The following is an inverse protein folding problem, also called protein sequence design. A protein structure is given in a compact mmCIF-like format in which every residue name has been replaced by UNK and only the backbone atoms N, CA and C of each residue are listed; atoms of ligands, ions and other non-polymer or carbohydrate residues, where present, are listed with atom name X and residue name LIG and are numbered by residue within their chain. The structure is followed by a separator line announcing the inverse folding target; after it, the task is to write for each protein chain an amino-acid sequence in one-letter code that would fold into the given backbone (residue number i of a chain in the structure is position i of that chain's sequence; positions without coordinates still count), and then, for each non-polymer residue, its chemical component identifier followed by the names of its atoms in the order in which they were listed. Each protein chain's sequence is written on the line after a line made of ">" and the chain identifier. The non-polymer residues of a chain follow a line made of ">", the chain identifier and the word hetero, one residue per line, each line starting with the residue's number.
data_IF_046833138938
#
_entry.id   IF_046833138938
#
_cell.length_a   1.000
_cell.length_b   1.000
_cell.length_c   1.000
_cell.angle_alpha   90.00
_cell.angle_beta   90.00
_cell.angle_gamma   90.00
#
_symmetry.space_group_name_H-M   'P 1'
#
loop_
_entity.id
_entity.type
_entity.pdbx_description
1 polymer ?
#
# COMPACT_ATOMS: atom_id res chain seq x y z
N UNK A 1 -0.26 1.76 7.11
CA UNK A 1 1.01 0.74 6.62
C UNK A 1 2.29 1.40 6.79
N UNK A 2 3.13 0.66 8.00
CA UNK A 2 4.85 1.24 7.88
C UNK A 2 6.03 0.54 7.35
N UNK A 3 7.03 1.08 6.77
CA UNK A 3 8.26 0.60 5.92
C UNK A 3 8.74 -0.61 6.63
N UNK A 4 8.08 -0.83 8.32
CA UNK A 4 8.68 -1.91 9.42
C UNK A 4 7.79 -3.25 8.95
N UNK A 5 6.21 -2.77 8.58
CA UNK A 5 5.80 -4.01 8.27
C UNK A 5 5.66 -4.63 7.22
N UNK A 6 7.01 -4.32 6.24
CA UNK A 6 7.14 -4.48 5.02
C UNK A 6 8.76 -4.71 4.44
N UNK A 7 9.46 -4.19 5.15
CA UNK A 7 10.94 -4.68 5.09
C UNK A 7 11.35 -6.13 5.03
N UNK A 8 12.07 -6.56 4.26
CA UNK A 8 12.94 -7.61 4.81
C UNK A 8 13.50 -7.38 5.71
N UNK A 9 14.26 -8.24 6.69
CA UNK A 9 14.57 -7.88 7.64
C UNK A 9 16.06 -9.36 7.15
N UNK A 10 17.14 -9.18 8.54
CA UNK A 10 18.38 -9.99 8.09
C UNK A 10 18.73 -9.66 6.71
N UNK A 11 19.00 -8.80 6.61
CA UNK A 11 19.40 -8.04 5.14
C UNK A 11 20.84 -8.59 4.81
N UNK A 12 20.74 -8.96 3.68
CA UNK A 12 22.24 -9.57 3.28
C UNK A 12 22.91 -8.42 2.70
N UNK A 13 24.34 -8.08 3.15
CA UNK A 13 25.26 -6.84 3.06
C UNK A 13 26.39 -7.17 2.54
N UNK A 14 27.30 -6.07 2.12
CA UNK A 14 28.72 -7.02 2.00
C UNK A 14 29.57 -5.30 2.48
N UNK A 15 31.09 -5.81 2.96
CA UNK A 15 31.89 -4.89 3.04
C UNK A 15 32.06 -3.96 2.08
N UNK A 16 32.58 -2.68 2.18
CA UNK A 16 33.31 -1.74 1.32
C UNK A 16 34.54 -2.55 0.19
N UNK A 17 35.47 -3.10 1.08
CA UNK A 17 36.49 -4.13 0.62
C UNK A 17 36.20 -5.38 -0.52
N UNK A 18 34.53 -5.80 0.00
CA UNK A 18 34.69 -7.04 -1.16
C UNK A 18 35.07 -6.62 -2.36
N UNK A 19 35.00 -7.99 -2.81
CA UNK A 19 35.49 -8.28 -4.45
C UNK A 19 34.25 -8.23 -5.13
N UNK A 20 34.27 -7.46 -6.35
CA UNK A 20 32.71 -7.54 -7.47
C UNK A 20 32.28 -8.88 -7.48
N UNK A 21 33.47 -9.97 -7.86
CA UNK A 21 33.48 -11.61 -7.80
C UNK A 21 32.27 -12.02 -6.78
N UNK A 22 32.26 -11.64 -5.64
CA UNK A 22 31.79 -12.05 -4.63
C UNK A 22 30.53 -11.50 -4.46
N UNK A 23 29.95 -10.36 -4.19
CA UNK A 23 29.15 -9.52 -4.20
C UNK A 23 28.65 -10.29 -5.78
N UNK A 24 29.02 -10.64 -7.23
CA UNK A 24 28.17 -11.32 -8.22
C UNK A 24 27.89 -12.78 -7.89
N UNK A 25 28.69 -13.46 -7.12
CA UNK A 25 28.32 -14.49 -6.14
C UNK A 25 26.85 -14.51 -5.45
N UNK A 26 26.82 -13.27 -4.33
CA UNK A 26 25.86 -13.49 -3.38
C UNK A 26 24.62 -12.71 -4.07
N UNK A 27 24.72 -12.35 -4.98
CA UNK A 27 23.42 -11.81 -6.01
C UNK A 27 22.82 -13.02 -6.44
N UNK A 28 23.99 -13.85 -6.80
CA UNK A 28 22.98 -15.36 -7.78
C UNK A 28 23.02 -16.32 -6.81
N UNK A 29 23.54 -15.83 -5.59
CA UNK A 29 23.24 -17.45 -4.86
C UNK A 29 21.83 -17.34 -3.70
N UNK A 30 21.54 -15.66 -3.40
CA UNK A 30 20.42 -15.38 -3.00
C UNK A 30 19.16 -15.06 -3.55
N UNK A 31 19.66 -14.65 -4.84
CA UNK A 31 18.57 -14.44 -5.98
C UNK A 31 17.84 -12.97 -5.97
N UNK A 32 19.12 -12.16 -5.42
CA UNK A 32 19.00 -10.39 -5.39
C UNK A 32 19.34 -9.90 -5.86
N UNK A 33 18.86 -8.46 -6.38
CA UNK A 33 19.33 -7.60 -7.75
C UNK A 33 19.80 -6.82 -7.15
N UNK A 34 20.68 -6.86 -5.66
CA UNK A 34 21.20 -5.59 -5.32
C UNK A 34 21.02 -5.62 -3.49
N UNK A 35 22.68 -5.33 -3.21
CA UNK A 35 22.47 -5.47 -1.44
C UNK A 35 23.51 -3.80 -1.17
N UNK A 36 22.70 -3.94 0.31
CA UNK A 36 23.30 -2.48 0.94
C UNK A 36 25.32 -3.23 1.24
N UNK A 37 25.89 -1.77 1.24
CA UNK A 37 26.94 -2.32 1.33
C UNK A 37 27.38 -0.90 2.77
N UNK A 38 27.60 -1.68 4.04
CA UNK A 38 28.00 -1.73 5.22
C UNK A 38 29.35 -1.43 5.94
N UNK A 39 29.78 -0.13 6.77
CA UNK A 39 30.70 -0.81 7.47
C UNK A 39 30.86 -1.65 8.85
N UNK A 40 32.24 -1.37 9.27
CA UNK A 40 32.19 -2.40 10.20
C UNK A 40 31.09 -2.13 11.50
N UNK A 41 30.54 -0.99 11.77
CA UNK A 41 29.85 -0.38 12.69
C UNK A 41 28.41 -0.75 12.27
N UNK A 42 27.96 -1.40 11.04
CA UNK A 42 26.63 -1.61 10.23
C UNK A 42 26.28 -0.38 9.85
N UNK A 43 27.07 0.91 9.63
CA UNK A 43 26.21 2.03 8.72
C UNK A 43 26.05 1.50 7.49
N UNK A 44 25.15 1.87 6.84
CA UNK A 44 24.65 1.72 5.70
C UNK A 44 25.42 2.83 4.79
N UNK A 45 26.42 2.34 4.09
CA UNK A 45 27.32 3.49 2.70
C UNK A 45 26.98 3.47 1.96
N UNK A 46 26.54 2.70 1.39
CA UNK A 46 26.14 2.58 -0.06
C UNK A 46 24.96 1.16 -0.39
N UNK A 47 24.82 1.04 -1.59
CA UNK A 47 23.95 0.10 -2.50
C UNK A 47 24.81 -0.50 -3.78
N UNK A 48 25.28 -1.71 -3.82
CA UNK A 48 25.72 -2.13 -4.93
C UNK A 48 24.14 -3.33 -5.33
N UNK A 49 24.29 -3.45 -6.99
CA UNK A 49 23.42 -3.47 -7.61
C UNK A 49 24.36 -4.78 -8.79
N UNK A 50 23.29 -5.41 -9.59
CA UNK A 50 23.59 -6.22 -11.02
C UNK A 50 23.78 -4.87 -11.88
N UNK A 51 22.91 -3.94 -12.22
CA UNK A 51 23.44 -3.02 -12.89
C UNK A 51 24.66 -2.06 -13.25
N UNK A 52 25.11 -2.12 -11.78
CA UNK A 52 26.39 -2.13 -11.40
C UNK A 52 27.86 -3.37 -11.90
N UNK A 53 27.31 -4.07 -11.46
CA UNK A 53 28.33 -5.21 -12.80
C UNK A 53 28.17 -5.26 -14.26
N UNK A 54 27.01 -4.83 -14.73
CA UNK A 54 26.63 -4.87 -16.07
C UNK A 54 27.54 -3.75 -16.65
N UNK A 55 27.55 -2.90 -16.42
CA UNK A 55 28.53 -1.78 -16.59
C UNK A 55 29.80 -2.22 -16.41
N UNK A 56 30.64 -2.95 -15.96
CA UNK A 56 31.93 -3.48 -15.63
C UNK A 56 31.89 -4.75 -17.11
N UNK A 57 30.93 -5.35 -17.36
CA UNK A 57 30.94 -6.55 -18.32
C UNK A 57 31.16 -6.00 -19.81
N UNK A 58 30.16 -4.43 -19.95
CA UNK A 58 30.46 -3.93 -21.34
C UNK A 58 31.71 -3.37 -21.78
N UNK A 59 32.45 -2.94 -20.48
CA UNK A 59 33.76 -2.48 -20.34
C UNK A 59 34.85 -3.33 -20.55
N UNK A 60 35.13 -4.33 -21.10
CA UNK A 60 35.82 -5.26 -21.46
C UNK A 60 36.23 -4.67 -22.35
N UNK A 61 37.97 -3.92 -23.21
CA UNK A 61 37.87 -3.67 -23.89
C UNK A 61 38.36 -4.69 -24.94
N UNK A 62 36.88 -4.88 -26.01
CA UNK A 62 37.18 -5.67 -26.99
C UNK A 62 38.47 -5.08 -27.79
N UNK A 63 39.00 -6.21 -28.39
CA UNK A 63 40.18 -5.99 -28.63
C UNK A 63 40.47 -5.20 -29.59
N UNK A 64 41.88 -3.80 -28.83
CA UNK A 64 42.68 -2.78 -30.09
C UNK A 64 42.09 -2.70 -31.54
N UNK A 65 40.90 -2.32 -31.71
CA UNK A 65 40.90 -1.92 -32.76
C UNK A 65 40.81 -0.57 -32.85
N UNK A 66 41.77 0.05 -33.41
CA UNK A 66 42.13 1.54 -33.39
C UNK A 66 40.95 2.32 -34.37
N UNK A 67 39.57 2.41 -33.46
CA UNK A 67 38.40 3.20 -33.52
C UNK A 67 38.76 4.56 -33.68
N UNK A 68 38.47 5.20 -35.26
CA UNK A 68 38.60 6.36 -35.15
C UNK A 68 37.59 7.54 -34.10
N UNK A 69 37.23 7.01 -32.84
CA UNK A 69 36.18 7.48 -32.02
C UNK A 69 37.75 8.44 -30.83
N UNK A 70 38.46 8.27 -31.02
CA UNK A 70 39.87 8.94 -30.24
C UNK A 70 39.86 10.51 -30.92
N UNK A 71 39.83 10.73 -31.89
CA UNK A 71 39.55 12.28 -32.52
C UNK A 71 38.47 12.63 -32.07
N UNK A 72 37.75 12.68 -31.90
CA UNK A 72 36.29 13.32 -31.47
C UNK A 72 35.76 13.16 -30.40
N UNK A 73 36.40 13.64 -29.10
CA UNK A 73 36.39 14.06 -27.88
C UNK A 73 35.33 14.00 -27.13
N UNK A 74 34.85 13.06 -27.46
CA UNK A 74 33.31 12.84 -26.61
C UNK A 74 33.29 12.59 -24.73
N UNK A 75 33.40 13.22 -24.56
CA UNK A 75 33.60 13.62 -23.19
C UNK A 75 32.99 12.29 -22.14
N UNK A 76 33.69 11.85 -21.89
CA UNK A 76 34.06 9.94 -20.91
C UNK A 76 33.71 10.97 -19.19
N UNK A 77 32.44 10.41 -18.78
CA UNK A 77 32.24 11.37 -17.70
C UNK A 77 32.97 10.61 -16.77
N UNK A 78 34.02 10.89 -15.54
CA UNK A 78 35.09 10.75 -14.87
C UNK A 78 34.38 9.35 -14.12
N UNK A 79 33.38 9.49 -13.86
CA UNK A 79 32.70 8.82 -12.61
C UNK A 79 32.45 7.81 -13.48
N UNK A 80 31.78 7.19 -14.60
CA UNK A 80 31.96 6.11 -15.36
C UNK A 80 32.96 5.62 -15.04
N UNK A 81 33.95 6.23 -15.49
CA UNK A 81 35.78 5.56 -16.30
C UNK A 81 35.89 4.51 -14.62
N UNK A 82 35.51 5.65 -13.79
CA UNK A 82 36.15 4.69 -12.22
C UNK A 82 35.32 3.07 -11.96
N UNK A 83 33.97 3.48 -12.49
CA UNK A 83 33.11 2.08 -12.25
C UNK A 83 33.77 1.66 -13.21
N UNK A 84 33.58 1.55 -14.62
CA UNK A 84 34.51 0.52 -15.21
C UNK A 84 35.60 -0.65 -14.49
N UNK A 85 36.30 0.58 -14.26
CA UNK A 85 37.97 -0.10 -13.44
C UNK A 85 37.78 -0.75 -12.09
N UNK A 86 36.19 -0.56 -11.44
CA UNK A 86 35.86 -1.04 -10.16
C UNK A 86 36.45 -2.55 -9.51
N UNK A 87 36.71 -2.62 -9.00
CA UNK A 87 36.81 -4.15 -8.43
C UNK A 87 36.65 -4.45 -7.21
N UNK A 88 36.16 -3.61 -5.96
CA UNK A 88 35.60 -3.78 -4.75
C UNK A 88 34.09 -3.33 -4.73
N UNK A 89 33.21 -3.52 -4.02
CA UNK A 89 32.01 -3.05 -3.57
C UNK A 89 32.34 -1.63 -3.49
N UNK A 90 32.78 -0.96 -2.80
CA UNK A 90 33.12 -0.02 -2.56
C UNK A 90 33.85 0.95 -3.77
N UNK A 91 34.07 1.12 -5.04
CA UNK A 91 34.19 1.57 -6.24
C UNK A 91 32.72 1.46 -7.35
N UNK A 92 31.96 0.34 -7.37
CA UNK A 92 31.04 0.17 -7.76
C UNK A 92 29.41 0.32 -7.40
N UNK A 93 29.85 0.67 -6.27
CA UNK A 93 28.30 1.08 -5.28
C UNK A 93 27.85 2.71 -5.22
N UNK A 94 26.68 3.16 -5.57
CA UNK A 94 26.34 3.86 -5.28
C UNK A 94 26.18 4.54 -3.77
N UNK A 95 26.65 5.73 -4.01
CA UNK A 95 26.82 6.44 -2.75
C UNK A 95 26.74 7.86 -2.56
N UNK A 96 26.21 8.63 -1.69
CA UNK A 96 25.59 7.54 -0.51
C UNK A 96 24.52 7.27 -0.69
N UNK A 97 24.02 6.01 -0.18
CA UNK A 97 22.68 5.11 0.13
C UNK A 97 21.75 6.11 0.19
N UNK A 98 20.60 5.77 -0.62
CA UNK A 98 19.54 6.52 -0.58
C UNK A 98 18.64 5.58 0.73
N UNK A 99 18.42 5.96 1.52
CA UNK A 99 17.94 5.62 2.93
C UNK A 99 16.32 5.95 3.37
N UNK A 100 15.82 4.97 4.06
CA UNK A 100 14.52 5.70 4.97
C UNK A 100 14.20 4.82 5.86
N UNK A 101 13.68 5.39 7.27
CA UNK A 101 13.92 4.62 8.60
C UNK A 101 12.41 4.20 8.90
N UNK A 102 12.09 3.01 9.60
CA UNK A 102 11.65 2.34 9.54
C UNK A 102 10.36 2.52 10.38
N UNK A 103 9.74 3.37 10.75
CA UNK A 103 8.67 4.09 11.03
C UNK A 103 7.97 4.83 10.38
N UNK A 104 8.83 5.26 9.10
CA UNK A 104 8.35 6.19 7.78
C UNK A 104 6.82 5.34 7.18
N UNK A 105 5.90 6.29 6.83
CA UNK A 105 4.92 5.46 5.75
C UNK A 105 5.46 4.99 4.77
N UNK A 106 4.94 3.71 3.83
CA UNK A 106 5.31 3.14 3.32
C UNK A 106 4.66 3.98 1.97
N UNK A 107 4.06 4.64 1.57
CA UNK A 107 3.99 5.56 0.91
C UNK A 107 4.95 6.71 0.44
N UNK A 108 5.48 7.28 1.37
CA UNK A 108 6.70 7.94 1.24
C UNK A 108 8.35 6.84 1.00
N UNK A 109 8.43 5.86 0.97
CA UNK A 109 9.40 5.24 0.70
C UNK A 109 8.86 4.98 -1.10
N UNK A 110 7.75 4.57 -1.66
CA UNK A 110 7.24 4.42 -2.90
C UNK A 110 7.53 6.33 -3.60
N UNK A 111 7.65 7.40 -3.06
CA UNK A 111 7.33 8.62 -3.62
C UNK A 111 9.30 8.57 -3.39
N UNK A 112 9.91 8.11 -2.22
CA UNK A 112 11.54 7.93 -2.67
C UNK A 112 11.58 7.52 -3.65
N UNK A 113 11.75 5.83 -3.77
CA UNK A 113 12.12 5.28 -5.13
C UNK A 113 11.63 6.03 -6.90
N UNK A 114 10.46 6.62 -6.64
CA UNK A 114 10.23 7.16 -8.13
C UNK A 114 11.11 8.59 -8.04
N UNK A 115 11.06 9.33 -7.23
CA UNK A 115 11.76 10.45 -7.23
C UNK A 115 13.43 10.63 -7.14
N UNK A 116 14.22 9.28 -6.75
CA UNK A 116 15.44 9.26 -6.58
C UNK A 116 16.05 7.84 -7.75
N UNK A 117 14.81 7.43 -8.33
CA UNK A 117 14.83 6.62 -9.68
C UNK A 117 15.49 5.08 -9.28
N UNK A 118 15.36 4.61 -8.08
CA UNK A 118 15.60 3.62 -6.80
C UNK A 118 15.26 2.33 -6.90
N UNK A 119 15.61 1.73 -7.09
CA UNK A 119 14.56 -0.21 -7.15
C UNK A 119 14.63 -0.55 -5.71
N UNK A 120 15.32 -0.24 -4.51
CA UNK A 120 15.47 -0.95 -3.12
C UNK A 120 15.92 0.45 -2.37
N UNK A 121 15.43 0.55 -1.35
CA UNK A 121 16.08 1.55 -0.10
C UNK A 121 16.30 0.70 1.15
N UNK A 122 17.45 0.86 1.56
CA UNK A 122 18.03 0.39 2.72
C UNK A 122 17.47 0.47 4.33
N UNK A 123 17.09 0.30 4.84
CA UNK A 123 15.96 0.97 6.26
C UNK A 123 17.03 0.72 7.15
N UNK A 124 16.78 1.98 7.66
CA UNK A 124 17.99 2.12 9.01
C UNK A 124 17.57 3.08 10.49
N UNK A 125 17.54 2.44 11.37
CA UNK A 125 17.44 3.62 12.60
C UNK A 125 18.69 3.55 13.27
N UNK A 126 18.70 4.62 13.68
CA UNK A 126 19.88 5.25 14.45
C UNK A 126 21.37 4.75 13.87
N UNK A 127 21.28 5.35 12.11
CA UNK A 127 22.36 5.43 11.10
C UNK A 127 22.43 4.14 10.93
N UNK A 128 22.35 2.92 11.33
CA UNK A 128 22.80 1.60 11.15
C UNK A 128 21.20 0.99 10.76
N UNK A 129 21.96 -0.47 9.40
CA UNK A 129 21.12 -1.05 8.54
C UNK A 129 20.27 -1.87 9.69
N UNK A 130 19.21 -1.71 9.35
CA UNK A 130 17.74 -2.72 9.79
C UNK A 130 17.16 -3.83 9.09
N UNK A 131 17.10 -3.46 8.01
CA UNK A 131 16.09 -3.37 6.70
C UNK A 131 16.51 -3.14 5.17
N UNK A 132 15.32 -3.94 4.67
CA UNK A 132 15.60 -3.42 2.72
C UNK A 132 14.10 -3.39 2.62
N UNK A 133 13.74 -2.61 2.16
CA UNK A 133 12.65 -2.48 1.09
C UNK A 133 12.68 -2.04 -0.65
N UNK A 134 12.01 -2.86 -1.27
CA UNK A 134 12.34 -3.06 -2.37
C UNK A 134 11.00 -2.74 -3.31
N UNK A 135 11.05 -2.40 -4.53
CA UNK A 135 9.61 -2.21 -5.41
C UNK A 135 8.71 -2.85 -5.50
N UNK A 136 9.34 -4.71 -5.03
CA UNK A 136 8.44 -5.44 -5.00
C UNK A 136 7.53 -5.95 -4.01
N UNK A 137 8.34 -5.39 -2.70
CA UNK A 137 7.50 -5.41 -1.84
C UNK A 137 6.56 -4.14 -1.45
N UNK A 138 6.79 -2.73 -2.26
CA UNK A 138 5.48 -2.08 -2.46
C UNK A 138 4.79 -2.56 -3.58
N UNK A 139 4.61 -3.55 -3.98
CA UNK A 139 4.19 -4.10 -5.13
C UNK A 139 3.02 -4.73 -4.16
N UNK A 140 3.61 -5.64 -3.28
CA UNK A 140 2.89 -7.04 -2.92
C UNK A 140 2.26 -5.90 -1.49
N UNK A 141 2.57 -5.05 -1.02
CA UNK A 141 2.12 -4.29 0.03
C UNK A 141 0.50 -3.74 -0.58
N UNK A 142 0.06 -3.49 -1.70
CA UNK A 142 -0.58 -2.76 -2.25
C UNK A 142 -1.31 -4.08 -2.97
N UNK A 143 -0.83 -5.18 -3.27
CA UNK A 143 -1.88 -6.68 -3.27
C UNK A 143 -2.67 -7.37 -2.35
N UNK A 144 -2.25 -7.04 -1.10
CA UNK A 144 -2.44 -7.67 0.23
C UNK A 144 -3.71 -6.23 0.76
N UNK A 145 -3.17 -4.80 0.91
CA UNK A 145 -4.38 -4.19 1.00
C UNK A 145 -5.77 -4.33 0.10
N UNK A 146 -6.07 -4.41 -1.03
CA UNK A 146 -6.83 -4.85 -1.45
C UNK A 146 -7.34 -6.33 -1.15
N UNK A 147 -6.74 -7.16 -0.76
CA UNK A 147 -7.10 -8.24 -0.12
C UNK A 147 -7.49 -8.19 1.93
N UNK A 148 -6.85 -7.42 2.71
CA UNK A 148 -7.23 -7.34 3.78
C UNK A 148 -8.49 -6.35 3.59
N UNK A 149 -8.85 -4.91 3.04
CA UNK A 149 -10.08 -4.44 2.17
C UNK A 149 -11.14 -5.42 2.36
N UNK A 150 -11.01 -6.42 1.61
CA UNK A 150 -11.81 -7.50 0.92
C UNK A 150 -12.37 -8.80 2.03
N UNK A 151 -11.34 -8.75 2.93
CA UNK A 151 -11.70 -9.59 4.21
C UNK A 151 -12.05 -8.95 5.38
N UNK A 152 -11.97 -7.18 5.53
CA UNK A 152 -12.41 -6.84 6.32
C UNK A 152 -13.98 -6.37 6.05
N UNK A 153 -14.25 -6.57 5.27
CA UNK A 153 -15.60 -6.22 4.17
C UNK A 153 -16.57 -7.67 4.85
N UNK A 154 -16.09 -8.26 4.22
CA UNK A 154 -16.79 -9.88 4.26
C UNK A 154 -17.00 -10.01 5.96
N UNK A 155 -16.18 -10.08 6.90
CA UNK A 155 -16.22 -10.66 8.11
C UNK A 155 -16.46 -9.89 9.50
N UNK A 156 -15.75 -8.49 8.76
CA UNK A 156 -16.28 -7.17 9.96
C UNK A 156 -18.02 -6.70 9.49
N UNK A 157 -17.45 -5.84 8.17
CA UNK A 157 -18.64 -5.87 7.92
C UNK A 157 -19.94 -6.09 7.57
N UNK A 158 -20.22 -7.30 7.04
CA UNK A 158 -21.12 -8.22 6.21
C UNK A 158 -21.77 -9.14 7.05
N UNK A 159 -20.61 -9.98 8.12
CA UNK A 159 -20.94 -10.70 8.81
C UNK A 159 -20.92 -10.26 10.23
N UNK A 160 -19.99 -9.64 10.93
CA UNK A 160 -20.00 -9.39 12.12
C UNK A 160 -21.15 -8.08 12.69
N UNK A 161 -21.04 -7.13 11.56
CA UNK A 161 -21.83 -5.91 11.83
C UNK A 161 -23.81 -5.78 11.00
N UNK A 162 -23.79 -6.82 9.75
CA UNK A 162 -24.81 -6.62 9.41
C UNK A 162 -25.38 -7.72 9.71
N UNK A 163 -24.87 -8.98 9.99
CA UNK A 163 -25.22 -10.75 10.06
C UNK A 163 -26.20 -10.61 8.82
N UNK A 164 -25.33 -10.62 7.50
CA UNK A 164 -25.05 -10.68 6.36
C UNK A 164 -24.59 -12.07 5.90
N UNK A 165 -24.37 -13.26 5.12
CA UNK A 165 -23.59 -13.93 4.41
C UNK A 165 -23.03 -13.27 3.24
N UNK A 166 -21.75 -13.26 3.64
CA UNK A 166 -20.83 -12.65 2.35
C UNK A 166 -21.09 -13.46 0.92
N UNK A 167 -21.47 -14.56 1.20
CA UNK A 167 -22.03 -15.53 -0.12
C UNK A 167 -22.88 -15.19 -0.99
N UNK A 168 -23.82 -14.39 -0.51
CA UNK A 168 -24.57 -13.65 -1.19
C UNK A 168 -24.79 -12.47 -2.21
N UNK A 169 -23.03 -12.01 -1.95
CA UNK A 169 -22.38 -10.71 -2.51
C UNK A 169 -21.15 -10.77 -3.52
N UNK A 170 -21.35 -10.16 -4.52
CA UNK A 170 -19.71 -10.43 -5.73
C UNK A 170 -19.11 -8.99 -4.99
N UNK A 171 -17.93 -9.50 -4.43
CA UNK A 171 -16.97 -8.30 -4.32
C UNK A 171 -16.02 -8.59 -4.38
N UNK A 172 -15.17 -7.25 -5.30
CA UNK A 172 -13.83 -7.43 -5.61
C UNK A 172 -13.66 -5.87 -5.30
N UNK A 173 -12.15 -5.92 -4.84
CA UNK A 173 -11.49 -4.70 -4.85
C UNK A 173 -10.30 -4.58 -5.88
N UNK A 174 -10.16 -3.27 -6.22
CA UNK A 174 -9.06 -2.72 -7.13
C UNK A 174 -8.64 -1.60 -7.07
N UNK A 175 -7.28 -1.13 -6.58
CA UNK A 175 -6.63 0.07 -6.07
C UNK A 175 -7.44 0.76 -5.28
N UNK A 176 -7.85 0.28 -4.12
CA UNK A 176 -8.47 0.54 -2.95
C UNK A 176 -10.00 0.97 -3.44
N UNK A 177 -10.25 0.52 -4.58
CA UNK A 177 -12.05 0.93 -5.13
C UNK A 177 -12.59 -0.78 -4.79
N UNK A 178 -13.85 -0.63 -4.65
CA UNK A 178 -14.56 -1.59 -3.81
C UNK A 178 -15.84 -1.85 -4.80
N UNK A 179 -15.52 -3.16 -5.57
CA UNK A 179 -17.18 -3.01 -6.16
C UNK A 179 -17.90 -4.13 -5.22
N UNK A 180 -19.17 -3.67 -5.27
CA UNK A 180 -20.27 -4.53 -4.93
C UNK A 180 -21.21 -4.87 -5.41
N UNK A 181 -21.49 -5.82 -5.21
CA UNK A 181 -22.94 -6.21 -6.00
C UNK A 181 -23.67 -7.10 -5.44
N UNK A 182 -24.97 -7.61 -5.13
CA UNK A 182 -26.04 -8.53 -4.74
C UNK A 182 -27.06 -8.03 -4.27
N UNK A 183 -27.92 -8.51 -3.29
CA UNK A 183 -29.32 -8.28 -3.00
C UNK A 183 -29.77 -8.80 -1.76
N UNK A 184 -30.19 -7.67 -1.10
CA UNK A 184 -30.78 -7.38 0.39
C UNK A 184 -32.06 -6.93 0.17
N UNK A 185 -32.45 -7.25 1.73
CA UNK A 185 -34.09 -7.20 1.87
C UNK A 185 -34.80 -5.49 1.43
N UNK A 186 -34.14 -4.51 2.02
CA UNK A 186 -34.43 -3.28 2.45
C UNK A 186 -33.46 -2.30 1.55
N UNK A 187 -34.03 -1.30 1.08
CA UNK A 187 -33.31 -0.57 0.56
C UNK A 187 -32.24 0.68 1.60
N UNK A 188 -32.57 0.26 2.82
CA UNK A 188 -32.27 1.05 4.18
C UNK A 188 -31.13 0.18 4.26
N UNK A 189 -31.14 -1.13 4.60
CA UNK A 189 -29.74 -1.72 4.47
C UNK A 189 -29.17 -1.77 3.11
N UNK A 190 -29.32 -2.00 2.12
CA UNK A 190 -28.21 -1.27 1.29
C UNK A 190 -27.19 -0.19 1.12
N UNK A 191 -27.82 0.89 1.94
CA UNK A 191 -26.93 2.48 2.28
C UNK A 191 -26.24 1.99 3.26
N UNK A 192 -26.80 1.09 4.22
CA UNK A 192 -26.06 1.37 5.54
C UNK A 192 -24.59 0.16 5.19
N UNK A 193 -24.96 -0.78 4.67
CA UNK A 193 -23.70 -1.65 3.94
C UNK A 193 -22.46 -0.50 2.82
N UNK A 194 -23.13 0.26 2.06
CA UNK A 194 -22.16 0.73 1.39
C UNK A 194 -21.36 1.72 2.58
N UNK A 195 -22.13 2.57 3.12
CA UNK A 195 -21.45 3.38 4.08
C UNK A 195 -20.87 2.99 5.04
N UNK A 196 -21.13 1.60 5.92
CA UNK A 196 -20.17 0.88 6.47
C UNK A 196 -18.78 0.35 5.72
N UNK A 197 -19.01 0.04 4.64
CA UNK A 197 -17.88 -0.29 3.18
C UNK A 197 -17.16 0.88 3.15
N UNK A 198 -17.38 2.02 3.03
CA UNK A 198 -16.73 3.25 3.05
C UNK A 198 -15.68 3.99 4.11
N UNK A 199 -15.96 3.18 5.53
CA UNK A 199 -15.31 3.61 6.67
C UNK A 199 -14.01 2.66 6.75
N UNK A 200 -14.06 1.33 5.96
CA UNK A 200 -13.32 0.44 6.29
C UNK A 200 -11.80 1.55 5.60
N UNK A 201 -10.65 0.75 6.56
CA UNK A 201 -9.58 1.55 6.72
C UNK A 201 -8.85 1.37 4.96
N UNK A 202 -8.28 1.92 4.57
CA UNK A 202 -7.74 1.91 3.01
C UNK A 202 -9.02 2.03 2.08
N UNK A 203 -9.85 1.86 1.81
CA UNK A 203 -11.66 2.30 1.13
C UNK A 203 -11.37 3.87 1.03
N UNK A 204 -11.05 3.66 -0.72
CA UNK A 204 -11.02 5.43 -1.34
C UNK A 204 -12.35 5.67 -2.45
N UNK A 205 -12.79 4.39 -2.59
CA UNK A 205 -14.62 4.59 -3.57
C UNK A 205 -14.86 3.33 -2.85
N UNK A 206 -16.27 3.46 -3.09
CA UNK A 206 -17.51 2.18 -3.08
C UNK A 206 -18.16 2.29 -4.66
N UNK A 207 -18.30 1.27 -5.47
CA UNK A 207 -18.84 1.10 -6.27
C UNK A 207 -20.15 0.53 -6.23
N UNK A 208 -21.57 0.85 -6.01
CA UNK A 208 -22.18 -0.55 -5.88
C UNK A 208 -23.24 -0.44 -6.75
N UNK A 209 -23.24 -1.83 -7.08
CA UNK A 209 -24.69 -2.36 -7.57
C UNK A 209 -25.62 -3.24 -6.97
N UNK A 210 -26.25 -2.66 -5.47
CA UNK A 210 -26.57 -3.75 -4.54
C UNK A 210 -28.62 -3.55 -5.04
N UNK A 211 -28.81 -4.55 -5.05
CA UNK A 211 -30.30 -4.46 -5.30
C UNK A 211 -31.36 -4.99 -4.18
N UNK A 212 -32.39 -4.50 -4.02
CA UNK A 212 -33.35 -4.76 -2.93
C UNK A 212 -34.98 -4.64 -3.29
N UNK A 213 -35.47 -5.86 -2.14
CA UNK A 213 -36.54 -5.85 -2.33
C UNK A 213 -37.88 -5.01 -2.25
N UNK A 214 -37.47 -4.43 -0.94
CA UNK A 214 -38.41 -3.16 -0.63
C UNK A 214 -37.64 -2.02 -0.65
N UNK A 215 -38.54 -1.07 -0.93
CA UNK A 215 -37.87 0.48 -0.79
C UNK A 215 -38.58 0.94 0.78
N UNK A 216 -38.09 0.84 1.54
CA UNK A 216 -38.52 1.63 2.79
C UNK A 216 -38.00 2.87 3.31
N UNK A 217 -37.03 3.43 2.22
CA UNK A 217 -37.09 5.00 2.32
C UNK A 217 -38.07 5.76 2.14
N UNK A 218 -39.09 5.62 1.04
CA UNK A 218 -40.19 6.36 1.00
C UNK A 218 -41.36 5.98 2.24
N UNK A 219 -41.04 7.18 2.86
CA UNK A 219 -42.15 7.19 3.87
C UNK A 219 -43.43 7.80 3.57
N UNK A 220 -44.49 7.08 3.19
CA UNK A 220 -45.86 8.58 2.90
C UNK A 220 -46.45 8.24 4.35
N UNK A 221 -46.29 9.45 4.93
CA UNK A 221 -47.44 9.45 6.76
C UNK A 221 -48.95 8.68 5.72
N UNK A 222 -49.33 8.25 6.91
CA UNK A 222 -50.87 7.79 6.69
C UNK A 222 -51.52 9.05 6.28
N UNK A 223 -52.24 8.81 4.89
CA UNK A 223 -53.24 9.59 4.49
C UNK A 223 -54.08 10.57 5.78
N UNK A 224 -54.74 11.45 6.66
CA UNK A 224 -55.13 11.91 7.77
C UNK A 224 -56.83 11.26 7.35
N UNK A 225 -57.17 9.94 8.44
CA UNK A 225 -58.23 9.82 8.18
C UNK A 225 -59.36 10.63 8.53
N UNK A 226 -60.07 10.77 7.44
CA UNK A 226 -60.92 11.85 7.55
C UNK A 226 -62.01 11.51 8.75
N UNK A 227 -61.74 12.88 9.81
CA UNK A 227 -62.90 12.27 11.25
C UNK A 227 -64.16 12.90 10.00
N UNK A 228 -64.94 11.91 10.36
CA UNK A 228 -66.53 12.48 9.68
C UNK A 228 -66.57 13.10 10.85
N UNK A 229 -67.41 14.29 10.84
CA UNK A 229 -67.87 15.07 12.16
C UNK A 229 -69.36 14.50 12.44
N UNK A 230 -69.74 13.88 13.18
CA UNK A 230 -70.69 12.76 13.80
C UNK A 230 -70.69 12.21 14.92
N UNK A 231 -70.40 12.97 16.12
CA UNK A 231 -71.18 12.37 17.55
C UNK A 231 -70.82 13.03 19.12
N UNK A 232 -70.75 14.79 18.17
CA UNK A 232 -70.92 15.45 19.44
C UNK A 232 -72.27 15.48 19.89
N UNK A 233 -72.65 14.62 20.75
CA UNK A 233 -74.01 15.16 22.12
C UNK A 233 -74.67 14.04 22.68
N UNK A 234 -73.82 14.21 24.15
CA UNK A 234 -74.48 13.37 25.30
C UNK A 234 -73.61 13.27 25.97
N UNK A 235 -72.87 13.68 27.25
CA UNK A 235 -72.88 14.12 28.50
C UNK A 235 -72.50 15.20 29.18
N UNK A 236 -73.14 16.21 29.72
CA UNK A 236 -73.23 16.64 30.59
C UNK A 236 -74.46 16.75 31.55
N UNK A 237 -73.72 16.67 32.93
CA UNK A 237 -74.00 16.93 34.24
C UNK A 237 -73.41 15.40 34.67
N UNK A 238 -72.64 15.31 35.80
CA UNK A 238 -73.13 16.17 37.16
C UNK A 238 -71.21 16.69 38.05
N UNK A 239 -71.72 17.73 38.55
CA UNK A 239 -70.59 18.39 39.44
C UNK A 239 -71.23 17.55 41.14
N UNK A 240 -70.30 17.24 41.96
CA UNK A 240 -70.49 17.44 43.36
C UNK A 240 -69.87 18.33 44.02
N UNK A 241 -70.59 19.43 44.91
CA UNK A 241 -70.05 20.43 45.58
C UNK A 241 -68.60 19.80 46.69
N UNK A 242 -67.83 20.31 47.15
CA UNK A 242 -66.96 20.32 48.16
C UNK A 242 -67.65 20.33 49.10
N UNK A 243 -67.65 19.67 50.34
CA UNK A 243 -67.94 19.90 51.61
C UNK A 243 -66.65 20.25 52.34
N UNK A 244 -66.61 21.41 53.35
CA UNK A 244 -66.10 22.13 54.40
C UNK A 244 -66.15 20.90 55.61
N UNK A 245 -64.72 20.68 56.19
CA UNK A 245 -64.27 21.11 57.23
C UNK A 245 -62.47 20.28 57.34
#
# INVERSE_FOLDING_TARGET
>A
MKVRDRMTHGVISVTPETRLRDVARQLSEHHISGMPVVDDEGTCLGVVSEADLLVKLLSRPQSRRLSHDWIFGERHDPEEMRRHAATTARQAMSAPAVTIGADRPLREAAALMVDRDVNRLPVVEGGKLVGILTRADLVQAYLRLDREILDSIRDDVLRRTMWLDSSDFEIEVHESVVHIAGTVDRRSTARIVERLIGLVDGVTEVQSALEWELDDTTFEPPTEVEHEPGAASIIAREHPQPLHR
#
